data_IF_638427740114
#
_entry.id   IF_638427740114
#
_cell.length_a   1.000
_cell.length_b   1.000
_cell.length_c   1.000
_cell.angle_alpha   90.00
_cell.angle_beta   90.00
_cell.angle_gamma   90.00
#
_symmetry.space_group_name_H-M   'P 1'
#
loop_
_entity.id
_entity.type
_entity.pdbx_description
1 polymer ?
#
# COMPACT_ATOMS: atom_id res chain seq x y z
N UNK A 1 -2.96 15.93 5.76
CA UNK A 1 -2.88 14.43 5.65
C UNK A 1 -1.88 13.94 5.71
N UNK A 2 -2.00 12.44 5.98
CA UNK A 2 -1.15 11.39 7.23
C UNK A 2 -0.34 11.04 5.95
N UNK A 3 0.93 10.33 6.57
CA UNK A 3 1.24 9.55 5.42
C UNK A 3 1.35 8.15 4.64
N UNK A 4 -0.28 7.99 5.17
CA UNK A 4 -0.39 6.90 4.46
C UNK A 4 -1.79 7.51 4.08
N UNK A 5 -2.14 8.49 3.23
CA UNK A 5 -3.11 9.24 2.26
C UNK A 5 -4.58 9.54 3.24
N UNK A 6 -4.38 9.44 4.43
CA UNK A 6 -5.78 9.85 5.25
C UNK A 6 -6.05 11.14 5.20
N UNK A 7 -6.90 11.61 5.98
CA UNK A 7 -7.65 13.21 6.86
C UNK A 7 -7.77 13.03 7.62
N UNK A 8 -7.03 13.93 8.80
CA UNK A 8 -7.29 13.88 10.15
C UNK A 8 -8.31 15.49 10.14
N UNK A 9 -9.21 15.55 11.25
CA UNK A 9 -10.18 16.35 11.03
C UNK A 9 -9.88 16.95 12.87
N UNK A 10 -9.27 17.80 12.64
CA UNK A 10 -8.57 18.37 14.06
C UNK A 10 -10.05 19.11 14.75
N UNK A 11 -9.69 19.54 16.17
CA UNK A 11 -10.64 20.96 16.45
C UNK A 11 -12.27 19.70 17.16
N UNK A 12 -12.28 18.70 16.78
CA UNK A 12 -14.12 17.99 17.01
C UNK A 12 -14.06 17.99 18.55
N UNK A 13 -14.85 18.62 19.01
CA UNK A 13 -15.85 18.95 20.54
C UNK A 13 -15.87 17.06 20.54
N UNK A 14 -15.94 16.58 21.74
CA UNK A 14 -15.76 15.04 22.10
C UNK A 14 -17.43 14.75 21.97
N UNK A 15 -18.44 14.93 22.26
CA UNK A 15 -20.07 15.27 22.08
C UNK A 15 -20.31 15.02 20.83
N UNK A 16 -19.53 15.45 19.61
CA UNK A 16 -19.60 15.99 18.10
C UNK A 16 -18.88 14.75 17.48
N UNK A 17 -18.33 13.60 17.94
CA UNK A 17 -17.85 13.14 17.53
C UNK A 17 -18.38 11.45 16.34
N UNK A 18 -19.83 11.25 17.08
CA UNK A 18 -20.40 10.46 16.54
C UNK A 18 -21.57 11.25 15.54
N UNK A 19 -21.85 12.40 15.85
CA UNK A 19 -22.29 13.41 14.33
C UNK A 19 -21.66 13.21 13.52
N UNK A 20 -20.73 13.68 13.64
CA UNK A 20 -19.67 14.00 12.76
C UNK A 20 -19.12 12.47 11.84
N UNK A 21 -19.29 11.30 12.57
CA UNK A 21 -18.64 9.68 11.96
C UNK A 21 -19.63 9.63 11.14
N UNK A 22 -21.31 9.82 11.58
CA UNK A 22 -22.68 9.72 10.76
C UNK A 22 -22.71 10.56 9.55
N UNK A 23 -22.56 11.84 9.37
CA UNK A 23 -22.46 12.78 8.09
C UNK A 23 -21.24 12.60 7.48
N UNK A 24 -19.67 12.04 7.61
CA UNK A 24 -18.97 11.42 6.54
C UNK A 24 -19.60 10.26 6.32
N UNK A 25 -20.20 8.99 6.68
CA UNK A 25 -20.60 7.87 6.48
C UNK A 25 -22.04 8.04 5.04
N UNK A 26 -22.82 9.05 5.61
CA UNK A 26 -23.44 9.82 4.47
C UNK A 26 -22.86 10.07 3.23
N UNK A 27 -22.00 10.56 2.82
CA UNK A 27 -20.77 10.95 1.98
C UNK A 27 -19.72 9.64 1.41
N UNK A 28 -20.05 8.70 2.16
CA UNK A 28 -19.55 7.55 1.66
C UNK A 28 -17.88 7.68 2.66
N UNK A 29 -18.00 8.25 2.92
CA UNK A 29 -16.22 8.54 3.97
C UNK A 29 -16.17 7.56 4.95
N UNK A 30 -15.36 6.71 5.51
CA UNK A 30 -15.35 6.05 6.88
C UNK A 30 -14.24 7.07 7.76
N UNK A 31 -14.44 6.81 8.87
CA UNK A 31 -13.02 6.89 9.70
C UNK A 31 -12.90 5.55 10.45
N UNK A 32 -11.55 5.44 10.56
CA UNK A 32 -10.80 4.56 11.28
C UNK A 32 -8.90 5.04 10.71
N UNK A 33 -8.56 3.47 10.54
CA UNK A 33 -6.81 3.37 10.56
C UNK A 33 -6.28 3.61 11.90
N UNK A 34 -6.20 3.81 13.16
CA UNK A 34 -5.86 3.90 14.50
C UNK A 34 -5.82 2.65 15.37
N UNK A 35 -4.75 2.54 16.26
CA UNK A 35 -4.84 1.40 16.83
C UNK A 35 -3.65 0.17 16.93
N UNK A 36 -3.75 -0.98 17.26
CA UNK A 36 -3.57 -1.79 16.95
C UNK A 36 -4.00 -2.50 16.33
N UNK A 37 -3.97 -2.32 15.07
CA UNK A 37 -5.03 -3.09 13.02
C UNK A 37 -3.94 -2.74 12.33
N UNK A 38 -4.38 -3.51 11.59
CA UNK A 38 -3.99 -3.48 9.95
C UNK A 38 -4.30 -1.89 9.43
N UNK A 39 -3.39 -0.86 8.91
CA UNK A 39 -3.78 0.36 8.66
C UNK A 39 -4.11 0.29 7.32
N UNK A 40 -5.03 1.50 6.73
CA UNK A 40 -5.10 1.77 5.31
C UNK A 40 -3.88 1.65 4.22
N UNK A 41 -4.37 0.61 2.94
CA UNK A 41 -3.23 0.00 2.61
C UNK A 41 -2.91 0.96 2.00
N UNK A 42 -1.53 1.06 1.10
CA UNK A 42 -1.00 2.17 0.19
C UNK A 42 -0.06 1.66 -1.07
N UNK A 43 -1.02 1.93 -2.30
CA UNK A 43 -0.20 1.70 -3.66
C UNK A 43 0.38 2.51 -4.23
N UNK A 44 1.52 2.49 -4.97
CA UNK A 44 2.22 3.87 -6.10
C UNK A 44 1.33 3.34 -7.13
N UNK A 45 1.40 4.13 -8.00
CA UNK A 45 0.30 4.79 -9.57
C UNK A 45 0.54 3.20 -10.55
N UNK A 46 1.43 1.96 -10.08
CA UNK A 46 0.95 0.60 -10.50
C UNK A 46 0.85 0.99 -11.68
N UNK A 47 0.22 0.32 -12.77
CA UNK A 47 -0.12 0.30 -14.32
C UNK A 47 0.22 1.74 -15.06
N UNK A 48 -0.49 2.56 -14.00
CA UNK A 48 -0.68 3.85 -14.96
C UNK A 48 1.10 4.82 -14.69
N UNK A 49 1.69 3.89 -14.10
CA UNK A 49 3.15 4.61 -14.21
C UNK A 49 3.85 3.58 -15.67
N UNK A 50 4.55 4.28 -16.65
CA UNK A 50 5.34 3.51 -17.09
C UNK A 50 6.15 2.49 -16.96
N UNK A 51 7.16 2.44 -15.39
CA UNK A 51 7.32 1.58 -14.74
C UNK A 51 6.81 0.71 -14.32
N UNK A 52 4.90 0.65 -13.98
CA UNK A 52 5.06 -0.42 -13.18
C UNK A 52 4.72 -1.43 -14.26
N UNK A 53 5.03 -2.85 -13.54
CA UNK A 53 4.75 -4.27 -13.74
C UNK A 53 3.77 -4.32 -13.03
N UNK A 54 3.16 -4.49 -11.99
CA UNK A 54 2.05 -4.89 -11.60
C UNK A 54 0.61 -4.04 -11.56
N UNK A 55 -0.67 -4.49 -11.43
CA UNK A 55 -1.12 -3.68 -10.80
C UNK A 55 -1.45 -3.50 -9.38
N UNK A 56 -0.71 -2.57 -8.74
CA UNK A 56 -1.17 -2.16 -7.39
C UNK A 56 -2.06 -1.35 -7.09
N UNK A 57 -3.13 -0.84 -7.64
CA UNK A 57 -4.43 -0.79 -7.21
C UNK A 57 -4.97 -1.76 -7.16
N UNK A 58 -5.46 -3.06 -8.05
CA UNK A 58 -6.28 -3.57 -7.75
C UNK A 58 -6.14 -4.88 -6.54
N UNK A 59 -4.55 -4.48 -6.69
CA UNK A 59 -4.00 -5.47 -5.30
C UNK A 59 -4.39 -5.07 -4.39
N UNK A 60 -3.75 -3.66 -3.96
CA UNK A 60 -4.14 -3.00 -2.82
C UNK A 60 -5.66 -2.92 -2.24
N UNK A 61 -6.98 -2.65 -3.45
CA UNK A 61 -8.09 -2.71 -3.29
C UNK A 61 -8.42 -4.00 -2.53
N UNK A 62 -7.71 -5.77 -3.12
CA UNK A 62 -8.13 -6.95 -2.74
C UNK A 62 -7.70 -6.94 -1.25
N UNK A 63 -6.50 -6.62 -0.89
CA UNK A 63 -5.95 -6.73 0.15
C UNK A 63 -6.42 -5.80 1.19
N UNK A 64 -7.03 -4.52 0.66
CA UNK A 64 -7.53 -3.60 1.54
C UNK A 64 -8.96 -4.38 2.22
N UNK A 65 -9.84 -4.60 1.46
CA UNK A 65 -10.91 -5.50 1.65
C UNK A 65 -10.70 -6.20 2.66
N UNK A 66 -9.87 -7.40 2.41
CA UNK A 66 -9.48 -8.64 3.00
C UNK A 66 -8.95 -8.15 4.82
N UNK A 67 -8.21 -7.37 4.63
CA UNK A 67 -7.39 -7.31 5.82
C UNK A 67 -8.18 -6.35 6.45
N UNK A 68 -7.74 -4.91 6.20
CA UNK A 68 -8.21 -3.43 6.88
C UNK A 68 -9.97 -3.62 7.22
N UNK A 69 -10.91 -4.30 6.36
CA UNK A 69 -12.63 -4.31 6.49
C UNK A 69 -12.66 -5.62 6.96
N UNK A 70 -12.22 -6.61 6.48
CA UNK A 70 -12.46 -7.78 7.02
C UNK A 70 -11.91 -8.48 8.11
N UNK A 71 -10.86 -7.82 8.42
CA UNK A 71 -10.05 -8.45 10.08
C UNK A 71 -10.54 -7.19 10.83
N UNK A 72 -11.01 -5.96 10.98
CA UNK A 72 -11.29 -4.67 11.50
C UNK A 72 -11.59 -5.09 12.83
N UNK A 73 -12.53 -6.26 13.01
CA UNK A 73 -12.57 -6.33 14.58
C UNK A 73 -11.43 -7.39 15.05
N UNK A 74 -10.41 -7.46 14.44
CA UNK A 74 -9.04 -8.49 15.42
C UNK A 74 -8.16 -7.18 15.72
N UNK A 75 -7.95 -7.66 16.90
CA UNK A 75 -7.00 -6.66 17.98
C UNK A 75 -5.01 -7.85 17.47
N UNK A 76 -4.56 -6.82 17.22
CA UNK A 76 -3.41 -7.32 16.65
C UNK A 76 -2.43 -7.19 17.67
N UNK A 77 -0.91 -7.41 18.16
CA UNK A 77 0.08 -6.81 18.90
C UNK A 77 0.05 -5.44 18.68
N UNK A 78 0.64 -4.88 17.31
CA UNK A 78 0.67 -3.32 17.41
C UNK A 78 0.29 -3.11 15.92
N UNK A 79 0.58 -1.72 15.37
CA UNK A 79 0.05 -1.45 14.16
C UNK A 79 1.07 -2.81 12.65
N UNK A 80 -0.36 -2.41 12.03
CA UNK A 80 0.19 -3.51 11.09
C UNK A 80 0.09 -2.63 9.57
N UNK A 81 1.34 -2.21 8.82
CA UNK A 81 1.34 -1.58 7.93
C UNK A 81 1.39 -2.31 6.72
N UNK A 82 0.73 -2.61 5.35
CA UNK A 82 0.93 -2.85 4.27
C UNK A 82 1.28 -2.30 3.24
N UNK A 83 2.14 -2.05 2.46
CA UNK A 83 2.15 -1.68 1.13
C UNK A 83 2.39 -2.17 -0.22
N UNK A 84 2.25 -1.76 -1.50
CA UNK A 84 2.12 -2.63 -2.69
C UNK A 84 3.29 -1.25 -3.48
N UNK A 85 4.12 -1.68 -4.05
CA UNK A 85 4.99 -1.27 -4.80
C UNK A 85 5.00 -2.02 -6.08
N UNK A 86 4.62 -0.86 -7.59
CA UNK A 86 4.36 -1.45 -8.65
C UNK A 86 6.23 -1.82 -9.72
N UNK A 87 6.92 -1.78 -9.05
CA UNK A 87 8.28 -1.97 -9.47
C UNK A 87 9.41 -1.81 -8.41
N UNK A 88 11.26 -2.25 -8.68
CA UNK A 88 11.55 -1.82 -7.88
C UNK A 88 12.45 -0.28 -7.52
N UNK A 89 12.17 0.50 -8.11
CA UNK A 89 11.98 1.79 -7.89
C UNK A 89 11.22 2.52 -6.45
N UNK A 90 10.65 1.77 -6.03
CA UNK A 90 10.61 1.91 -4.61
C UNK A 90 9.79 3.06 -4.04
N UNK A 91 8.78 3.94 -5.30
CA UNK A 91 7.81 4.99 -4.51
C UNK A 91 7.15 5.24 -3.31
N UNK A 92 6.66 3.83 -3.09
CA UNK A 92 6.02 4.04 -1.31
C UNK A 92 6.25 3.47 -0.09
N UNK A 93 7.89 3.12 -0.78
CA UNK A 93 8.64 2.24 1.04
C UNK A 93 8.14 0.86 0.94
N UNK A 94 7.55 -0.24 0.42
CA UNK A 94 7.16 -1.00 0.50
C UNK A 94 7.89 -2.16 1.65
N UNK A 95 9.39 -2.05 1.42
CA UNK A 95 10.24 -2.46 2.47
C UNK A 95 10.32 -1.81 3.73
N UNK A 96 9.54 -0.73 3.97
CA UNK A 96 9.71 -0.12 5.31
C UNK A 96 8.38 -0.15 5.58
N UNK A 97 7.02 -1.19 4.90
CA UNK A 97 6.06 -1.35 6.13
C UNK A 97 6.43 -2.99 6.56
N UNK A 98 5.24 -3.48 7.33
CA UNK A 98 5.41 -5.19 8.03
C UNK A 98 5.03 -5.78 6.99
N UNK A 99 4.58 -5.68 5.91
CA UNK A 99 4.12 -6.15 4.78
C UNK A 99 4.45 -4.84 3.19
N UNK A 100 5.33 -5.87 2.42
CA UNK A 100 5.75 -5.15 1.44
C UNK A 100 5.40 -6.10 0.53
N UNK A 101 4.90 -5.61 -1.12
CA UNK A 101 4.83 -6.24 -2.07
C UNK A 101 5.88 -4.96 -3.40
N UNK A 102 6.66 -6.11 -4.09
CA UNK A 102 7.15 -5.07 -4.92
C UNK A 102 7.31 -5.90 -6.24
N UNK A 103 7.01 -5.16 -7.31
CA UNK A 103 6.92 -5.86 -8.99
C UNK A 103 7.65 -6.13 -9.11
N UNK A 104 8.62 -7.44 -9.67
CA UNK A 104 10.16 -7.40 -10.55
C UNK A 104 9.35 -8.09 -11.39
N UNK A 105 10.95 -7.84 -12.81
CA UNK A 105 10.56 -8.94 -13.76
C UNK A 105 11.86 -9.18 -13.88
N UNK A 106 11.81 -10.78 -14.09
CA UNK A 106 13.38 -11.14 -14.51
C UNK A 106 13.84 -11.11 -16.07
N UNK A 107 14.92 -10.41 -16.09
CA UNK A 107 15.49 -10.02 -17.37
C UNK A 107 16.13 -11.03 -18.28
N UNK A 108 15.29 -11.68 -19.71
CA UNK A 108 15.40 -11.75 -20.74
C UNK A 108 16.64 -11.43 -21.20
N UNK A 109 17.42 -12.22 -21.42
CA UNK A 109 19.13 -12.19 -22.31
C UNK A 109 18.85 -12.76 -23.61
N UNK A 110 18.67 -11.41 -24.46
CA UNK A 110 19.66 -11.64 -25.66
C UNK A 110 20.73 -11.79 -26.09
N UNK A 111 21.52 -13.09 -26.17
CA UNK A 111 22.52 -13.70 -26.44
C UNK A 111 23.13 -12.56 -27.78
N UNK A 112 22.28 -12.44 -28.64
CA UNK A 112 23.22 -12.25 -30.04
C UNK A 112 23.47 -10.02 -29.75
N UNK A 113 22.93 -9.63 -28.75
CA UNK A 113 23.13 -8.53 -28.35
C UNK A 113 23.75 -8.49 -27.24
N UNK A 114 24.20 -9.62 -26.55
CA UNK A 114 24.50 -9.30 -25.29
C UNK A 114 26.26 -8.75 -25.66
N UNK A 115 26.64 -8.09 -24.72
CA UNK A 115 28.37 -7.45 -24.53
C UNK A 115 29.17 -7.98 -23.10
N UNK A 116 28.79 -9.20 -22.57
CA UNK A 116 28.73 -10.21 -21.23
C UNK A 116 29.61 -8.50 -19.82
N UNK A 117 28.13 -7.70 -20.12
CA UNK A 117 28.65 -6.76 -19.35
C UNK A 117 28.31 -6.88 -17.72
N UNK A 118 27.80 -8.16 -17.60
CA UNK A 118 26.87 -9.05 -15.94
C UNK A 118 26.02 -7.85 -15.97
N UNK A 119 25.39 -6.90 -16.11
CA UNK A 119 24.36 -6.32 -15.72
C UNK A 119 22.74 -6.64 -15.36
N UNK A 120 22.65 -7.16 -16.13
CA UNK A 120 21.44 -8.46 -16.65
C UNK A 120 21.70 -9.65 -15.81
N UNK A 121 22.14 -9.64 -14.85
CA UNK A 121 22.16 -10.90 -14.03
C UNK A 121 21.14 -10.50 -13.30
N UNK A 122 20.66 -11.52 -12.69
CA UNK A 122 19.38 -11.71 -11.61
C UNK A 122 20.67 -11.77 -10.08
N UNK A 123 21.01 -11.08 -10.04
CA UNK A 123 21.77 -11.33 -8.70
C UNK A 123 21.12 -11.13 -7.82
N UNK A 124 21.31 -12.57 -7.07
CA UNK A 124 20.67 -12.74 -5.81
C UNK A 124 20.23 -11.92 -4.61
N UNK A 125 19.50 -11.08 -4.69
CA UNK A 125 19.15 -9.89 -4.30
C UNK A 125 17.72 -9.97 -4.11
N UNK A 126 17.31 -10.62 -3.66
CA UNK A 126 15.84 -10.06 -2.72
C UNK A 126 16.39 -9.99 -1.48
#
# INVERSE_FOLDING_TARGET
>A
MTSRLTVEIQGVPYDNIEPLREYLMQAGLETGGTGSKVRPVVSCKGTTCQYGLIDTFGLSEEIHERFYHGYSSVKLPDKFKIAAGGCPNNCVKPDLNDLGIIGQRVPQIDFEKCRDCNKCQVMETC
#
